data_IF_073903255136
#
_entry.id   IF_073903255136
#
_cell.length_a   1.000
_cell.length_b   1.000
_cell.length_c   1.000
_cell.angle_alpha   90.00
_cell.angle_beta   90.00
_cell.angle_gamma   90.00
#
_symmetry.space_group_name_H-M   'P 1'
#
loop_
_entity.id
_entity.type
_entity.pdbx_description
1 polymer ?
#
# COMPACT_ATOMS: atom_id res chain seq x y z
N UNK A 1 -35.76 -37.91 -6.10
CA UNK A 1 -33.91 -38.30 -6.05
C UNK A 1 -32.94 -37.28 -6.25
N UNK A 2 -33.66 -35.53 -6.04
CA UNK A 2 -32.95 -34.36 -6.51
C UNK A 2 -32.37 -32.88 -5.65
N UNK A 3 -32.39 -33.25 -4.91
CA UNK A 3 -31.60 -32.22 -3.31
C UNK A 3 -30.24 -32.41 -3.20
N UNK A 4 -29.50 -33.66 -3.52
CA UNK A 4 -28.14 -33.76 -2.92
C UNK A 4 -27.22 -34.01 -3.88
N UNK A 5 -27.27 -33.21 -5.59
CA UNK A 5 -26.61 -32.84 -6.55
C UNK A 5 -26.33 -30.98 -6.68
N UNK A 6 -27.75 -30.53 -6.07
CA UNK A 6 -27.50 -29.16 -5.89
C UNK A 6 -26.40 -28.32 -5.48
N UNK A 7 -26.40 -29.46 -3.70
CA UNK A 7 -25.64 -29.04 -2.73
C UNK A 7 -24.06 -29.61 -3.18
N UNK A 8 -23.74 -30.80 -3.71
CA UNK A 8 -22.23 -31.13 -4.29
C UNK A 8 -21.55 -29.79 -5.40
N UNK A 9 -22.29 -29.43 -6.31
CA UNK A 9 -22.12 -28.52 -7.44
C UNK A 9 -22.06 -27.09 -6.51
N UNK A 10 -22.75 -26.64 -5.79
CA UNK A 10 -22.28 -25.35 -5.03
C UNK A 10 -20.97 -25.86 -3.83
N UNK A 11 -21.06 -26.69 -3.28
CA UNK A 11 -19.50 -27.22 -2.62
C UNK A 11 -18.22 -26.87 -3.23
N UNK A 12 -18.31 -27.22 -4.72
CA UNK A 12 -17.51 -27.10 -5.45
C UNK A 12 -17.35 -26.16 -6.49
N UNK A 13 -18.02 -25.35 -6.49
CA UNK A 13 -17.79 -23.95 -6.48
C UNK A 13 -17.26 -23.01 -5.54
N UNK A 14 -17.75 -23.13 -4.66
CA UNK A 14 -16.95 -22.53 -3.63
C UNK A 14 -15.55 -22.56 -2.95
N UNK A 15 -15.16 -24.16 -3.30
CA UNK A 15 -13.94 -24.63 -3.00
C UNK A 15 -12.83 -23.85 -3.84
N UNK A 16 -13.33 -24.04 -5.39
CA UNK A 16 -12.79 -23.13 -6.79
C UNK A 16 -12.81 -21.73 -6.40
N UNK A 17 -13.54 -21.05 -5.70
CA UNK A 17 -13.56 -19.57 -5.71
C UNK A 17 -12.66 -19.62 -4.45
N UNK A 18 -12.42 -20.23 -3.11
CA UNK A 18 -11.66 -20.03 -1.76
C UNK A 18 -10.22 -20.31 -2.92
N UNK A 19 -9.85 -20.98 -3.74
CA UNK A 19 -8.42 -21.70 -4.43
C UNK A 19 -8.29 -20.19 -5.22
N UNK A 20 -8.91 -19.55 -6.14
CA UNK A 20 -8.81 -18.57 -6.57
C UNK A 20 -7.81 -17.64 -5.80
N UNK A 21 -9.17 -17.13 -4.73
CA UNK A 21 -8.76 -16.10 -4.12
C UNK A 21 -7.46 -15.93 -2.82
N UNK A 22 -7.34 -17.57 -2.84
CA UNK A 22 -6.17 -17.51 -2.11
C UNK A 22 -4.86 -18.06 -2.94
N UNK A 23 -4.94 -18.13 -4.21
CA UNK A 23 -3.72 -17.70 -5.37
C UNK A 23 -3.75 -16.54 -5.81
N UNK A 24 -4.27 -15.43 -5.04
CA UNK A 24 -4.60 -13.83 -5.40
C UNK A 24 -3.51 -13.32 -4.34
N UNK A 25 -3.43 -14.08 -2.83
CA UNK A 25 -3.10 -13.71 -1.63
C UNK A 25 -1.59 -14.10 -1.47
N UNK A 26 -1.23 -14.94 -2.27
CA UNK A 26 0.34 -15.41 -2.00
C UNK A 26 1.27 -14.22 -1.88
N UNK A 27 2.28 -14.13 -0.83
CA UNK A 27 2.97 -12.85 -1.35
C UNK A 27 4.67 -13.56 -2.13
N UNK A 28 4.18 -13.34 -2.93
CA UNK A 28 6.05 -14.00 -3.94
C UNK A 28 5.61 -13.29 -5.07
N UNK A 29 6.26 -12.06 -5.47
CA UNK A 29 6.66 -11.00 -6.18
C UNK A 29 5.30 -10.12 -6.95
N UNK A 30 6.16 -8.76 -6.86
CA UNK A 30 5.32 -7.50 -7.84
C UNK A 30 4.74 -7.92 -9.22
N UNK A 31 4.60 -9.11 -9.56
CA UNK A 31 3.54 -8.93 -10.85
C UNK A 31 2.04 -8.59 -10.63
N UNK A 32 1.01 -7.24 -11.00
CA UNK A 32 -0.41 -7.56 -11.37
C UNK A 32 0.22 -8.20 -12.39
N UNK A 33 -0.78 -9.39 -12.12
CA UNK A 33 -1.55 -10.28 -13.44
C UNK A 33 -2.14 -9.48 -14.17
N UNK A 34 -2.18 -9.05 -15.72
CA UNK A 34 -3.37 -8.29 -15.71
C UNK A 34 -4.36 -9.28 -16.60
N UNK A 35 -5.26 -7.85 -16.36
CA UNK A 35 -6.53 -8.68 -16.96
C UNK A 35 -6.54 -9.31 -18.18
N UNK A 36 -5.73 -9.79 -18.64
CA UNK A 36 -5.48 -10.40 -19.82
C UNK A 36 -5.40 -11.79 -19.94
N UNK A 37 -4.47 -12.23 -18.54
CA UNK A 37 -3.82 -13.54 -18.32
C UNK A 37 -5.06 -14.01 -17.87
N UNK A 38 -5.90 -13.65 -16.85
CA UNK A 38 -7.27 -14.36 -16.45
C UNK A 38 -7.87 -14.74 -17.48
N UNK A 39 -8.02 -13.98 -18.48
CA UNK A 39 -9.35 -13.87 -19.63
C UNK A 39 -8.51 -15.51 -20.61
N UNK A 40 -7.35 -15.71 -20.13
CA UNK A 40 -6.55 -17.13 -20.99
C UNK A 40 -7.14 -18.64 -20.52
N UNK A 41 -6.67 -17.93 -19.41
CA UNK A 41 -7.20 -19.15 -18.28
C UNK A 41 -8.59 -19.84 -18.54
N UNK A 42 -10.06 -18.81 -19.26
CA UNK A 42 -11.30 -19.19 -18.86
C UNK A 42 -11.34 -19.88 -20.57
N UNK A 43 -10.50 -20.22 -21.47
CA UNK A 43 -11.10 -20.51 -22.85
C UNK A 43 -11.27 -22.22 -22.96
N UNK A 44 -10.43 -22.43 -22.25
CA UNK A 44 -9.84 -24.33 -22.19
C UNK A 44 -11.04 -25.51 -21.38
N UNK A 45 -12.20 -24.75 -20.85
CA UNK A 45 -13.31 -26.26 -20.43
C UNK A 45 -14.73 -25.52 -20.61
N UNK A 46 -15.16 -26.32 -21.17
CA UNK A 46 -16.58 -26.08 -21.54
C UNK A 46 -17.67 -26.12 -20.52
N UNK A 47 -17.40 -26.19 -19.68
CA UNK A 47 -18.49 -26.25 -18.33
C UNK A 47 -18.57 -25.35 -17.85
N UNK A 48 -17.65 -24.24 -18.02
CA UNK A 48 -17.76 -22.64 -17.30
C UNK A 48 -18.47 -21.72 -17.91
N UNK A 49 -19.33 -21.47 -18.57
CA UNK A 49 -20.11 -20.50 -19.66
C UNK A 49 -21.61 -19.97 -18.85
N UNK A 50 -21.93 -21.11 -17.60
CA UNK A 50 -23.26 -20.26 -17.03
C UNK A 50 -22.83 -20.52 -15.04
N UNK A 51 -21.75 -19.85 -14.92
CA UNK A 51 -21.63 -19.41 -13.91
C UNK A 51 -21.82 -17.58 -13.49
N UNK A 52 -23.01 -17.00 -13.27
CA UNK A 52 -22.92 -15.80 -13.05
C UNK A 52 -21.35 -15.48 -12.00
N UNK A 53 -20.53 -15.28 -12.29
CA UNK A 53 -19.96 -14.44 -11.55
C UNK A 53 -20.38 -13.32 -11.46
N UNK A 54 -20.52 -12.94 -9.83
CA UNK A 54 -20.82 -11.34 -9.77
C UNK A 54 -19.53 -11.19 -9.03
N UNK A 55 -17.83 -11.30 -9.92
CA UNK A 55 -17.68 -10.18 -10.08
C UNK A 55 -17.93 -8.86 -9.64
N UNK A 56 -18.11 -8.48 -8.80
CA UNK A 56 -18.20 -7.08 -8.09
C UNK A 56 -16.76 -6.63 -8.31
N UNK A 57 -16.36 -6.31 -9.85
CA UNK A 57 -15.47 -5.23 -9.96
C UNK A 57 -15.58 -3.96 -9.42
N UNK A 58 -15.50 -3.84 -8.59
CA UNK A 58 -14.55 -2.62 -8.08
C UNK A 58 -14.44 -1.65 -9.50
N UNK A 59 -15.52 -1.18 -9.58
CA UNK A 59 -15.13 -0.44 -10.66
C UNK A 59 -14.40 0.78 -9.84
N UNK A 60 -12.43 0.48 -10.06
CA UNK A 60 -11.74 1.38 -9.72
C UNK A 60 -11.93 2.26 -9.99
N UNK A 61 -12.45 2.92 -8.93
CA UNK A 61 -12.49 4.71 -9.08
C UNK A 61 -11.17 5.04 -8.34
N UNK A 62 -10.36 5.34 -9.95
CA UNK A 62 -8.87 5.72 -9.95
C UNK A 62 -9.12 6.54 -8.90
N UNK A 63 -8.41 6.08 -7.25
CA UNK A 63 -8.45 6.83 -6.06
C UNK A 63 -7.77 8.09 -6.62
N UNK A 64 -8.52 9.67 -6.15
CA UNK A 64 -7.64 10.42 -6.31
C UNK A 64 -6.49 10.67 -5.27
N UNK A 65 -5.03 10.48 -5.95
CA UNK A 65 -4.00 10.25 -4.84
C UNK A 65 -4.12 11.49 -5.04
N UNK A 66 -3.68 12.76 -4.02
CA UNK A 66 -3.19 13.97 -3.98
C UNK A 66 -2.21 14.27 -3.82
N UNK A 67 -1.26 13.53 -4.35
CA UNK A 67 -0.16 13.71 -4.22
C UNK A 67 0.87 13.67 -5.59
N UNK A 68 1.77 14.65 -5.87
CA UNK A 68 2.45 14.47 -7.10
C UNK A 68 3.90 14.76 -7.12
N UNK A 69 5.08 14.26 -7.58
CA UNK A 69 6.51 14.15 -7.91
C UNK A 69 6.73 15.52 -7.10
N UNK A 70 6.54 16.87 -7.84
CA UNK A 70 6.71 18.05 -7.77
C UNK A 70 6.20 18.73 -6.37
N UNK A 71 5.10 17.81 -5.86
CA UNK A 71 4.91 18.37 -4.51
C UNK A 71 5.69 18.58 -3.56
N UNK A 72 6.33 19.77 -3.11
CA UNK A 72 6.96 19.29 -1.60
C UNK A 72 5.77 18.92 -0.39
N UNK A 73 6.38 17.93 0.12
CA UNK A 73 5.60 17.39 1.23
C UNK A 73 5.73 17.30 2.34
N UNK A 74 5.42 17.35 3.60
CA UNK A 74 6.05 16.99 4.95
C UNK A 74 4.90 15.87 5.74
N UNK A 75 5.66 14.96 5.90
CA UNK A 75 5.06 13.33 6.66
C UNK A 75 5.14 13.86 8.22
N UNK A 76 4.37 14.15 8.97
CA UNK A 76 4.31 14.62 10.41
C UNK A 76 3.70 13.39 11.11
N UNK A 77 5.12 12.67 12.02
CA UNK A 77 4.64 12.17 13.16
C UNK A 77 4.57 10.30 12.37
N UNK A 78 5.32 9.98 11.42
CA UNK A 78 5.90 8.69 11.06
C UNK A 78 6.34 7.83 12.32
N UNK A 79 5.61 6.45 12.43
CA UNK A 79 6.33 5.75 13.47
C UNK A 79 7.50 4.65 12.75
N UNK A 80 6.94 3.19 12.01
CA UNK A 80 8.46 2.78 11.43
C UNK A 80 8.59 3.32 9.75
N UNK A 81 8.23 4.18 9.07
CA UNK A 81 8.19 5.30 7.87
C UNK A 81 7.59 4.51 7.04
N UNK A 82 6.75 3.23 7.08
CA UNK A 82 5.97 2.37 6.21
C UNK A 82 5.52 3.41 5.24
N UNK A 83 4.71 4.28 5.61
CA UNK A 83 3.58 5.11 4.89
C UNK A 83 4.56 6.23 4.20
N UNK A 84 5.83 6.81 4.40
CA UNK A 84 6.98 7.36 3.65
C UNK A 84 7.15 5.93 2.36
N UNK A 85 7.61 5.38 2.83
CA UNK A 85 8.32 4.49 1.99
C UNK A 85 7.34 4.07 0.80
N UNK A 86 5.92 4.20 1.41
CA UNK A 86 4.65 3.66 0.37
C UNK A 86 4.27 4.50 -0.56
N UNK A 87 4.58 5.75 -0.05
CA UNK A 87 4.35 6.91 -1.09
C UNK A 87 5.58 7.19 -2.06
N UNK A 88 6.74 7.05 -1.58
CA UNK A 88 7.72 7.26 -2.54
C UNK A 88 8.06 6.04 -3.23
N UNK A 89 7.73 4.96 -2.89
CA UNK A 89 7.33 3.81 -4.32
C UNK A 89 6.40 4.18 -5.24
N UNK A 90 5.18 4.70 -5.14
CA UNK A 90 4.03 4.96 -5.48
C UNK A 90 4.43 6.40 -6.68
N UNK A 91 5.41 7.50 -6.35
CA UNK A 91 5.45 8.53 -6.92
C UNK A 91 6.86 8.11 -7.57
N UNK A 92 7.49 7.45 -7.38
CA UNK A 92 8.62 6.34 -7.80
C UNK A 92 10.33 7.65 -7.68
N UNK A 93 9.44 8.47 -6.61
CA UNK A 93 10.17 9.70 -6.44
C UNK A 93 10.10 10.81 -5.10
N UNK A 94 11.07 10.86 -4.11
CA UNK A 94 10.52 11.55 -2.57
C UNK A 94 11.47 12.84 -2.81
N UNK A 95 12.36 12.63 -3.45
CA UNK A 95 13.19 14.30 -3.51
C UNK A 95 12.89 15.65 -3.07
N UNK A 96 11.33 15.65 -3.01
CA UNK A 96 10.21 16.65 -2.42
C UNK A 96 9.63 16.68 -1.34
N UNK A 97 9.70 15.24 -0.17
CA UNK A 97 9.17 14.64 0.46
C UNK A 97 10.28 14.83 1.76
N UNK A 98 9.93 15.58 3.33
CA UNK A 98 9.99 15.07 4.13
C UNK A 98 9.00 14.67 5.30
N UNK A 99 9.69 13.16 5.94
CA UNK A 99 9.40 12.48 6.90
C UNK A 99 9.88 12.53 8.37
N UNK A 100 8.86 12.62 9.02
CA UNK A 100 9.28 13.27 10.36
C UNK A 100 9.07 12.24 11.63
N UNK A 101 9.64 11.78 12.54
CA UNK A 101 9.26 11.08 13.44
C UNK A 101 9.58 11.91 14.77
N UNK A 102 8.71 12.02 16.38
CA UNK A 102 9.21 11.99 17.77
C UNK A 102 10.30 10.98 18.15
N UNK A 103 10.58 9.70 17.86
CA UNK A 103 11.38 8.72 18.09
C UNK A 103 12.26 9.26 17.79
N UNK A 104 13.67 9.27 18.84
CA UNK A 104 15.04 8.96 18.30
C UNK A 104 15.22 8.13 17.80
N UNK A 105 16.55 8.15 16.45
CA UNK A 105 16.53 6.92 15.84
C UNK A 105 16.98 5.76 16.15
N UNK A 106 17.67 5.82 17.49
CA UNK A 106 18.32 4.58 18.36
C UNK A 106 17.03 3.88 18.90
N UNK A 107 15.91 4.69 19.65
CA UNK A 107 14.76 4.06 20.43
C UNK A 107 13.61 3.12 18.85
N UNK A 108 13.56 4.34 17.97
CA UNK A 108 13.07 3.68 16.70
C UNK A 108 13.20 2.59 16.28
N UNK A 109 14.68 2.19 15.99
CA UNK A 109 15.06 0.55 15.51
C UNK A 109 14.68 -0.52 16.64
N UNK A 110 14.45 -0.02 17.75
CA UNK A 110 14.38 -1.17 19.24
C UNK A 110 12.69 -1.46 18.85
N UNK A 111 11.75 -0.69 19.04
CA UNK A 111 10.73 -0.48 18.93
C UNK A 111 9.77 -0.96 17.22
N UNK A 112 10.55 -0.70 16.59
CA UNK A 112 10.06 -1.01 14.89
C UNK A 112 11.77 -1.74 13.86
N UNK A 113 11.26 -3.20 14.17
CA UNK A 113 12.47 -4.10 13.60
C UNK A 113 12.62 -3.88 12.34
N UNK A 114 10.97 -3.06 11.47
CA UNK A 114 11.29 -2.97 10.21
C UNK A 114 11.18 -1.43 9.35
N UNK A 115 11.67 -0.90 10.33
CA UNK A 115 11.76 0.81 9.79
C UNK A 115 12.62 1.04 9.24
N UNK A 116 14.30 0.08 9.88
CA UNK A 116 15.59 0.38 8.86
C UNK A 116 15.36 0.27 7.20
N UNK A 117 14.51 -0.79 7.21
CA UNK A 117 13.96 -1.05 5.70
C UNK A 117 13.62 -0.17 5.08
N UNK A 118 12.05 0.06 5.98
CA UNK A 118 11.61 1.64 5.19
C UNK A 118 11.88 2.64 4.69
N UNK A 119 12.66 3.19 5.80
CA UNK A 119 13.89 4.12 5.93
C UNK A 119 15.22 4.20 4.57
N UNK A 120 16.02 3.00 4.67
CA UNK A 120 16.83 2.81 3.55
C UNK A 120 15.75 2.90 1.92
N UNK A 121 14.36 2.46 1.79
CA UNK A 121 13.81 2.57 0.80
C UNK A 121 13.42 3.76 0.25
N UNK A 122 13.16 4.61 1.72
CA UNK A 122 12.50 6.16 1.51
C UNK A 122 13.96 6.67 0.90
N UNK A 123 14.97 7.20 1.48
CA UNK A 123 16.27 7.71 1.00
C UNK A 123 16.65 7.55 0.04
N UNK A 124 16.80 6.11 -0.55
CA UNK A 124 16.86 5.45 -1.68
C UNK A 124 16.24 6.38 -3.13
N UNK A 125 15.45 6.49 -2.65
CA UNK A 125 14.23 7.64 -3.41
C UNK A 125 14.18 8.70 -3.64
N UNK A 126 15.50 9.44 -2.45
CA UNK A 126 15.75 11.03 -2.24
C UNK A 126 15.16 11.54 -1.00
N UNK A 127 13.98 10.80 -0.28
CA UNK A 127 13.27 11.47 0.70
C UNK A 127 14.18 11.74 1.89
N UNK A 128 13.73 12.86 2.33
CA UNK A 128 14.46 13.11 4.03
C UNK A 128 14.03 12.88 5.23
N UNK A 129 14.76 11.86 6.04
CA UNK A 129 14.20 11.56 7.50
C UNK A 129 14.57 12.80 8.30
N UNK A 130 13.99 12.89 9.21
CA UNK A 130 14.27 14.00 10.55
C UNK A 130 13.55 13.11 11.64
N UNK A 131 14.22 12.58 12.15
CA UNK A 131 13.85 12.06 13.99
C UNK A 131 13.64 13.62 15.07
N UNK A 132 13.55 12.55 16.18
CA UNK A 132 13.35 13.60 17.22
C UNK A 132 12.64 15.23 16.96
N UNK A 133 11.65 15.02 16.11
CA UNK A 133 10.86 16.42 16.02
C UNK A 133 9.08 16.55 17.03
N UNK A 134 9.38 17.03 17.06
CA UNK A 134 7.97 17.19 17.87
C UNK A 134 6.88 18.28 16.96
N UNK A 135 6.22 17.45 16.59
CA UNK A 135 4.70 17.90 15.65
C UNK A 135 4.19 19.22 16.31
N UNK A 136 4.11 19.48 17.87
CA UNK A 136 3.64 20.61 18.29
C UNK A 136 4.25 21.67 18.37
N UNK A 137 5.71 21.68 18.26
CA UNK A 137 6.88 22.45 18.12
C UNK A 137 7.87 22.74 16.37
N UNK A 138 7.14 22.43 15.68
CA UNK A 138 8.08 22.07 14.13
C UNK A 138 8.33 23.84 13.85
N UNK A 139 8.38 24.72 14.41
CA UNK A 139 8.99 25.69 13.59
C UNK A 139 10.57 26.70 14.66
N UNK A 140 11.01 25.35 15.62
CA UNK A 140 12.01 24.97 16.16
C UNK A 140 13.07 24.44 15.24
N UNK A 141 12.09 23.44 14.20
CA UNK A 141 13.64 23.19 13.17
C UNK A 141 13.52 23.67 12.26
N UNK A 142 15.13 24.06 12.16
CA UNK A 142 15.57 24.90 10.81
C UNK A 142 15.53 24.61 9.65
N UNK A 143 15.16 23.13 9.05
CA UNK A 143 14.90 22.70 7.87
C UNK A 143 13.11 23.23 7.52
N UNK A 144 12.70 22.94 8.47
CA UNK A 144 10.75 22.78 8.80
C UNK A 144 10.37 24.20 8.89
N UNK A 145 11.04 25.35 9.27
CA UNK A 145 10.47 26.41 9.66
C UNK A 145 10.82 27.37 8.25
N UNK A 146 11.70 27.11 7.60
CA UNK A 146 12.46 27.76 6.14
C UNK A 146 11.60 27.59 5.03
N UNK A 147 11.12 26.40 5.28
CA UNK A 147 10.55 25.42 4.57
C UNK A 147 8.52 25.62 4.40
N UNK A 148 8.19 26.49 3.23
CA UNK A 148 6.71 26.22 2.81
C UNK A 148 6.53 24.94 2.36
N UNK A 149 5.46 24.58 2.74
CA UNK A 149 5.17 22.98 1.97
C UNK A 149 3.45 22.76 1.56
N UNK A 150 3.39 22.32 0.36
CA UNK A 150 1.86 22.13 -0.70
C UNK A 150 1.42 21.04 0.09
N UNK A 151 1.51 20.27 0.60
CA UNK A 151 0.72 19.23 1.78
C UNK A 151 1.65 18.97 2.97
N UNK A 152 0.99 18.54 3.68
CA UNK A 152 1.17 18.49 5.03
C UNK A 152 0.31 17.13 5.55
N UNK A 153 1.10 16.15 6.15
CA UNK A 153 0.54 14.56 6.16
C UNK A 153 0.79 14.73 7.63
N UNK A 154 -0.82 14.52 8.56
CA UNK A 154 -0.45 13.95 10.00
C UNK A 154 -1.02 12.91 10.24
N UNK A 155 -0.06 11.89 10.28
CA UNK A 155 -0.15 10.60 10.96
C UNK A 155 -0.28 10.63 12.49
N UNK A 156 -1.69 10.51 13.10
CA UNK A 156 -1.97 10.68 13.94
C UNK A 156 -1.93 9.10 15.10
N UNK A 157 -0.95 8.99 15.97
CA UNK A 157 -0.94 8.09 16.84
C UNK A 157 -2.41 7.47 17.63
N UNK A 158 -2.26 6.27 17.57
CA UNK A 158 -3.72 5.58 18.08
C UNK A 158 -3.35 5.58 19.49
#
# INVERSE_FOLDING_TARGET
MGKNRKLKNALQRFQIQQSIIKSVQKPETNSFKSKKELKKLKINNPDYERIPIHIHSQTSQRSFIPFTKNSKILLVGEGNFSFAASLASLLEDASCIIATCYDEEPVLQEKYKDAADHIEKFKSLGGTVLFNIDATNLHSNPILKDTRFQKIVFNFPH
#
